data_IF_671532329421
#
_entry.id   IF_671532329421
#
_cell.length_a   1.000
_cell.length_b   1.000
_cell.length_c   1.000
_cell.angle_alpha   90.00
_cell.angle_beta   90.00
_cell.angle_gamma   90.00
#
_symmetry.space_group_name_H-M   'P 1'
#
loop_
_entity.id
_entity.type
_entity.pdbx_description
1 polymer ?
#
# COMPACT_ATOMS: atom_id res chain seq x y z
N UNK A 1 7.49 4.08 -12.20
CA UNK A 1 5.97 5.12 -12.38
C UNK A 1 5.38 4.22 -12.87
N UNK A 2 4.04 3.98 -12.73
CA UNK A 2 2.96 3.46 -13.24
C UNK A 2 2.38 4.78 -14.19
N UNK A 3 1.50 3.80 -15.23
CA UNK A 3 0.87 5.11 -16.03
C UNK A 3 -0.66 5.17 -15.19
N UNK A 4 -1.00 4.60 -13.98
CA UNK A 4 -1.62 4.86 -13.45
C UNK A 4 -1.84 5.51 -11.74
N UNK A 5 -0.44 5.53 -11.32
CA UNK A 5 0.23 6.03 -10.19
C UNK A 5 1.12 6.43 -10.39
N UNK A 6 1.14 8.64 -10.43
CA UNK A 6 2.39 9.28 -10.35
C UNK A 6 3.29 9.14 -9.74
N UNK A 7 2.73 8.62 -8.06
CA UNK A 7 3.31 8.67 -7.12
C UNK A 7 3.26 7.32 -6.50
N UNK A 8 4.12 6.52 -6.15
CA UNK A 8 4.03 5.21 -5.21
C UNK A 8 5.31 5.19 -4.29
N UNK A 9 4.61 4.60 -3.62
CA UNK A 9 5.67 3.82 -2.28
C UNK A 9 6.37 3.17 -2.30
N UNK A 10 7.55 2.80 -1.69
CA UNK A 10 8.42 1.37 -1.44
C UNK A 10 8.53 1.12 0.26
N UNK A 11 8.48 -0.51 0.71
CA UNK A 11 9.26 -0.61 1.62
C UNK A 11 10.18 -1.99 0.82
N UNK A 12 11.60 -1.46 2.12
CA UNK A 12 12.32 -2.55 1.63
C UNK A 12 12.23 -3.35 2.51
N UNK A 13 13.30 -4.90 2.06
CA UNK A 13 13.35 -5.66 3.62
C UNK A 13 14.73 -6.37 2.98
N UNK A 14 15.71 -6.32 3.47
CA UNK A 14 17.21 -7.55 3.15
C UNK A 14 17.07 -8.35 4.04
N UNK A 15 17.16 -9.66 3.59
CA UNK A 15 17.46 -11.25 4.41
C UNK A 15 18.82 -11.58 4.15
N UNK A 16 19.16 -11.47 4.88
CA UNK A 16 20.79 -12.10 4.39
C UNK A 16 21.12 -13.32 5.86
N UNK A 17 20.80 -14.35 4.98
CA UNK A 17 20.44 -15.87 5.05
C UNK A 17 21.28 -16.73 4.40
N UNK A 18 21.40 -17.77 5.06
CA UNK A 18 21.61 -19.35 3.88
C UNK A 18 20.62 -20.28 3.88
N UNK A 19 19.81 -19.93 4.18
CA UNK A 19 18.51 -20.21 4.15
C UNK A 19 17.78 -20.09 2.35
N UNK A 20 17.29 -20.93 1.33
CA UNK A 20 17.04 -20.73 0.47
C UNK A 20 15.24 -20.38 0.44
N UNK A 21 14.45 -21.13 1.19
CA UNK A 21 12.86 -20.33 1.79
C UNK A 21 12.74 -19.09 1.39
N UNK A 22 11.73 -18.70 0.59
CA UNK A 22 11.32 -17.40 0.57
C UNK A 22 10.39 -16.88 2.18
N UNK A 23 10.68 -15.80 2.90
CA UNK A 23 10.19 -15.69 3.97
C UNK A 23 9.26 -14.16 4.32
N UNK A 24 8.27 -14.48 3.20
CA UNK A 24 7.53 -13.12 2.92
C UNK A 24 7.36 -12.87 4.74
N UNK A 25 6.19 -13.61 4.80
CA UNK A 25 6.06 -13.09 6.29
C UNK A 25 7.10 -12.49 7.19
N UNK A 26 8.54 -13.01 6.98
CA UNK A 26 9.22 -12.01 7.90
C UNK A 26 9.45 -10.49 7.49
N UNK A 27 9.47 -10.16 6.03
CA UNK A 27 9.10 -8.70 5.58
C UNK A 27 8.13 -8.22 6.02
N UNK A 28 7.37 -8.69 5.97
CA UNK A 28 5.63 -8.12 6.27
C UNK A 28 5.78 -8.00 7.63
N UNK A 29 6.29 -8.91 8.83
CA UNK A 29 6.06 -8.63 9.95
C UNK A 29 7.00 -7.28 11.01
N UNK A 30 8.20 -7.65 9.87
CA UNK A 30 9.46 -6.20 10.42
C UNK A 30 8.85 -4.97 9.62
N UNK A 31 8.02 -4.94 8.51
CA UNK A 31 7.47 -3.69 8.50
C UNK A 31 6.28 -3.08 9.20
N UNK A 32 5.82 -4.39 10.05
CA UNK A 32 4.19 -4.14 10.22
C UNK A 32 5.18 -3.84 11.82
N UNK A 33 6.06 -4.30 12.83
CA UNK A 33 6.31 -4.23 14.37
C UNK A 33 6.76 -2.83 14.46
N UNK A 34 7.31 -1.41 13.60
CA UNK A 34 7.28 -0.28 13.85
C UNK A 34 6.13 -0.10 14.44
N UNK A 35 4.85 -0.09 14.28
CA UNK A 35 3.91 0.12 15.17
C UNK A 35 4.07 0.27 16.43
N UNK A 36 5.19 -0.34 17.25
CA UNK A 36 5.53 -0.46 18.76
C UNK A 36 6.05 1.04 18.50
N UNK A 37 6.36 1.72 17.59
CA UNK A 37 7.34 3.09 17.60
C UNK A 37 6.39 4.20 17.66
N UNK A 38 5.20 3.76 17.16
CA UNK A 38 3.58 4.30 16.93
C UNK A 38 3.47 5.41 17.77
N UNK A 39 3.01 7.07 17.79
CA UNK A 39 2.10 7.46 18.73
C UNK A 39 0.71 8.40 17.90
N UNK A 40 -0.25 8.19 18.44
CA UNK A 40 -1.51 8.33 18.22
C UNK A 40 -1.83 9.65 17.49
N UNK A 41 -0.72 11.09 17.98
CA UNK A 41 -0.91 12.13 17.38
C UNK A 41 -0.06 11.99 15.42
N UNK A 42 0.21 10.84 15.00
CA UNK A 42 1.45 10.92 14.23
C UNK A 42 0.69 10.68 13.01
N UNK A 43 -1.14 9.91 13.17
CA UNK A 43 -2.27 9.87 12.68
C UNK A 43 -2.71 11.04 12.11
N UNK A 44 -2.61 11.57 12.59
CA UNK A 44 -2.97 13.61 12.11
C UNK A 44 -1.92 14.24 11.48
N UNK A 45 -1.07 14.07 11.28
CA UNK A 45 0.22 14.73 10.54
C UNK A 45 1.37 13.87 10.51
N UNK A 46 1.82 13.23 9.27
CA UNK A 46 2.73 12.55 9.05
C UNK A 46 4.38 13.35 8.83
N UNK A 47 4.54 13.72 9.80
CA UNK A 47 5.77 14.42 10.07
C UNK A 47 7.45 13.66 9.73
N UNK A 48 7.51 12.20 10.15
CA UNK A 48 8.82 11.78 10.46
C UNK A 48 8.80 10.94 9.61
N UNK A 49 9.37 10.98 8.15
CA UNK A 49 10.11 10.20 7.48
C UNK A 49 11.36 9.10 7.36
N UNK A 50 11.65 9.02 8.66
CA UNK A 50 12.53 8.48 9.72
C UNK A 50 12.27 6.62 8.76
N UNK A 51 13.15 6.02 8.35
CA UNK A 51 13.16 4.34 8.36
C UNK A 51 12.16 3.89 9.58
N UNK A 52 12.78 4.35 10.25
CA UNK A 52 11.62 3.33 11.77
C UNK A 52 10.49 3.37 11.73
N UNK A 53 9.69 4.70 10.89
CA UNK A 53 8.42 4.01 11.12
C UNK A 53 7.51 4.15 9.63
N UNK A 54 8.62 4.53 8.58
CA UNK A 54 8.19 4.57 7.35
C UNK A 54 7.02 2.98 6.57
N UNK A 55 7.79 2.56 6.80
CA UNK A 55 7.28 0.87 6.33
C UNK A 55 5.48 0.83 7.09
N UNK A 56 5.77 0.85 8.08
CA UNK A 56 4.40 0.94 8.35
C UNK A 56 3.35 1.19 8.19
N UNK A 57 3.50 2.80 8.22
CA UNK A 57 2.47 4.17 8.02
C UNK A 57 2.08 3.17 6.28
N UNK A 58 3.02 3.50 5.62
CA UNK A 58 2.86 2.90 4.20
C UNK A 58 1.94 1.91 4.40
N UNK A 59 2.08 0.45 5.21
CA UNK A 59 1.02 -0.30 4.78
C UNK A 59 -0.61 -0.10 5.01
N UNK A 60 -0.38 0.77 6.14
CA UNK A 60 -1.51 1.13 6.99
C UNK A 60 -2.31 2.65 6.15
N UNK A 61 -1.71 2.85 5.47
CA UNK A 61 -2.53 4.40 4.58
C UNK A 61 -3.67 4.18 3.84
N UNK A 62 -4.77 4.80 4.49
CA UNK A 62 -5.77 4.75 3.84
C UNK A 62 -5.81 4.71 2.25
N UNK A 63 -5.36 5.93 1.82
CA UNK A 63 -5.47 6.35 0.04
C UNK A 63 -4.49 5.04 -0.03
N UNK A 64 -3.95 4.71 -0.11
CA UNK A 64 -2.77 3.61 -0.67
C UNK A 64 -3.52 2.02 -1.09
N UNK A 65 -4.14 1.58 -2.52
CA UNK A 65 -5.00 1.03 -2.73
C UNK A 65 -4.61 -0.41 -3.36
N UNK A 66 -3.50 -0.49 -3.89
CA UNK A 66 -2.51 -1.15 -4.92
C UNK A 66 -1.69 -1.41 -4.31
N UNK A 67 -0.86 -2.54 -4.18
CA UNK A 67 0.11 -3.02 -3.91
C UNK A 67 0.82 -4.22 -4.92
N UNK A 68 2.38 -3.99 -5.36
CA UNK A 68 2.64 -5.06 -5.89
C UNK A 68 4.23 -5.22 -5.26
N UNK A 69 4.61 -6.86 -5.26
CA UNK A 69 5.30 -7.28 -4.88
C UNK A 69 6.56 -8.07 -5.02
N UNK A 70 7.85 -7.69 -5.44
CA UNK A 70 8.85 -9.01 -5.87
C UNK A 70 10.13 -9.21 -5.09
N UNK A 71 10.77 -10.42 -5.05
CA UNK A 71 12.11 -11.05 -4.53
C UNK A 71 13.03 -11.36 -5.19
N UNK A 72 13.93 -10.89 -4.74
CA UNK A 72 15.02 -11.60 -5.71
C UNK A 72 16.38 -12.34 -4.49
N UNK A 73 17.07 -13.64 -4.94
CA UNK A 73 18.07 -14.36 -4.55
C UNK A 73 19.23 -13.97 -4.48
N UNK A 74 20.29 -13.72 -4.00
CA UNK A 74 21.58 -13.89 -4.65
C UNK A 74 22.75 -14.06 -3.44
N UNK A 75 24.16 -14.17 -3.98
CA UNK A 75 24.92 -14.20 -3.52
C UNK A 75 25.88 -12.84 -3.15
N UNK A 76 25.93 -12.90 -1.87
CA UNK A 76 26.99 -12.06 -1.24
C UNK A 76 27.93 -12.17 0.10
N UNK A 77 29.00 -11.07 0.02
CA UNK A 77 29.68 -11.60 1.35
C UNK A 77 28.70 -9.91 2.12
N UNK A 78 28.60 -9.98 3.52
CA UNK A 78 28.06 -8.99 4.25
C UNK A 78 28.63 -9.08 5.61
N UNK A 79 29.85 -8.04 6.46
CA UNK A 79 30.37 -7.51 7.18
C UNK A 79 30.91 -8.83 7.74
N UNK A 80 31.96 -9.51 6.40
CA UNK A 80 32.78 -10.37 6.25
C UNK A 80 32.03 -12.02 6.48
N UNK A 81 30.70 -12.05 6.55
CA UNK A 81 30.11 -13.84 6.54
C UNK A 81 29.75 -13.29 4.80
N UNK A 82 29.77 -14.74 4.60
CA UNK A 82 29.08 -15.15 2.89
C UNK A 82 27.69 -15.66 3.25
N UNK A 83 26.71 -15.23 2.49
CA UNK A 83 25.48 -15.61 2.16
C UNK A 83 24.90 -16.19 0.96
N UNK A 84 24.80 -17.04 0.79
CA UNK A 84 24.67 -17.80 -0.62
C UNK A 84 23.29 -18.12 -1.13
N UNK A 85 22.42 -17.61 0.11
CA UNK A 85 20.89 -17.42 -0.52
C UNK A 85 20.45 -16.13 0.36
N UNK A 86 20.89 -14.53 -0.03
CA UNK A 86 21.00 -13.50 0.55
C UNK A 86 19.37 -13.05 -0.20
N UNK A 87 18.88 -12.42 0.22
CA UNK A 87 17.00 -12.23 -0.71
C UNK A 87 17.11 -10.56 -0.04
N UNK A 88 16.16 -9.86 -1.25
CA UNK A 88 15.74 -8.51 -0.79
C UNK A 88 14.30 -8.76 -1.46
N UNK A 89 13.30 -8.11 -0.79
CA UNK A 89 11.88 -8.23 -0.96
C UNK A 89 11.28 -6.62 -1.00
N UNK A 90 10.75 -6.20 -2.12
CA UNK A 90 9.95 -5.26 -2.62
C UNK A 90 8.83 -5.24 -2.56
N UNK A 91 7.71 -4.14 -2.07
CA UNK A 91 6.57 -3.70 -2.51
C UNK A 91 6.57 -2.64 -2.49
N UNK A 92 5.73 -2.29 -3.94
CA UNK A 92 5.39 -0.67 -4.17
C UNK A 92 4.11 -0.33 -3.61
N UNK A 93 3.66 0.68 -3.64
CA UNK A 93 2.03 1.27 -2.79
C UNK A 93 1.57 2.45 -3.71
N UNK A 94 0.50 1.95 -4.64
CA UNK A 94 -0.29 3.05 -5.08
C UNK A 94 -1.54 3.16 -4.88
N UNK A 95 -1.71 4.41 -4.98
CA UNK A 95 -1.30 5.76 -4.43
C UNK A 95 -0.65 5.87 -3.29
N UNK A 96 1.01 6.15 -3.28
CA UNK A 96 2.27 6.19 -2.18
C UNK A 96 1.16 6.96 -1.54
N UNK A 97 1.78 6.79 -0.08
CA UNK A 97 1.88 7.00 1.42
C UNK A 97 2.84 7.73 1.70
N UNK A 98 2.51 8.45 2.99
CA UNK A 98 3.98 8.94 4.06
C UNK A 98 3.91 9.93 3.08
N UNK A 99 3.03 11.20 3.04
CA UNK A 99 2.72 12.27 2.45
C UNK A 99 3.06 13.01 3.70
N UNK A 100 3.99 14.01 3.98
CA UNK A 100 4.23 15.11 4.75
C UNK A 100 3.00 15.79 5.17
N UNK A 101 2.77 15.81 6.06
CA UNK A 101 2.00 16.80 7.31
C UNK A 101 0.35 15.97 6.69
N UNK A 102 -0.13 15.20 5.85
CA UNK A 102 -1.21 14.65 5.88
C UNK A 102 -1.40 13.57 6.29
N UNK A 103 -2.90 12.86 7.24
CA UNK A 103 -3.43 12.06 7.95
C UNK A 103 -3.44 10.59 6.98
N UNK A 104 -2.84 9.61 8.04
CA UNK A 104 -2.56 7.98 7.46
C UNK A 104 -4.12 7.49 7.29
N UNK A 105 -4.82 7.53 8.06
CA UNK A 105 -6.35 7.28 7.56
C UNK A 105 -7.49 8.11 8.65
N UNK A 106 -8.35 7.82 8.41
CA UNK A 106 -9.52 8.25 8.85
C UNK A 106 -9.54 7.59 10.39
N UNK A 107 -9.83 7.76 11.60
CA UNK A 107 -10.39 7.27 13.41
C UNK A 107 -11.54 6.73 13.14
N UNK A 108 -12.76 7.54 12.61
CA UNK A 108 -13.99 7.52 12.64
C UNK A 108 -14.06 6.89 11.23
N UNK A 109 -14.91 5.93 11.68
CA UNK A 109 -15.86 5.21 10.09
C UNK A 109 -17.06 5.81 10.44
N UNK A 110 -17.53 7.38 9.77
CA UNK A 110 -18.48 7.97 9.42
C UNK A 110 -19.13 7.24 8.26
N UNK A 111 -19.53 6.49 7.66
CA UNK A 111 -20.47 6.43 6.19
C UNK A 111 -21.78 6.42 6.60
N UNK A 112 -22.30 7.46 5.94
CA UNK A 112 -23.75 7.68 6.19
C UNK A 112 -24.24 6.50 5.19
N UNK A 113 -24.12 5.79 4.51
CA UNK A 113 -24.65 5.19 3.61
C UNK A 113 -24.72 3.51 3.97
N UNK A 114 -24.15 2.66 4.39
CA UNK A 114 -23.71 1.45 4.27
C UNK A 114 -23.27 1.02 5.53
N UNK A 115 -23.95 0.15 6.05
CA UNK A 115 -23.50 -0.60 7.56
C UNK A 115 -22.94 -2.08 7.23
N UNK A 116 -23.05 -2.25 6.29
CA UNK A 116 -22.28 -3.39 5.65
C UNK A 116 -20.61 -3.60 5.59
N UNK A 117 -20.23 -2.07 5.18
CA UNK A 117 -19.18 -1.92 4.89
C UNK A 117 -17.92 -1.46 5.93
N UNK A 118 -18.72 -1.07 7.34
CA UNK A 118 -17.83 -1.19 8.34
C UNK A 118 -17.48 -2.43 9.02
N UNK A 119 -18.22 -3.89 8.31
CA UNK A 119 -18.14 -5.05 9.28
C UNK A 119 -16.06 -5.59 8.85
N UNK A 120 -15.82 -5.20 7.99
CA UNK A 120 -14.02 -5.78 7.46
C UNK A 120 -13.20 -4.82 8.34
N UNK A 121 -13.64 -3.42 8.82
CA UNK A 121 -12.66 -2.40 9.18
C UNK A 121 -11.93 -1.54 7.75
N UNK A 122 -12.47 -2.19 6.31
CA UNK A 122 -12.38 -1.76 5.28
C UNK A 122 -13.15 -0.97 4.15
N UNK A 123 -12.54 0.47 3.32
CA UNK A 123 -13.75 0.74 2.41
C UNK A 123 -12.94 0.41 1.34
N UNK A 124 -14.12 -0.34 0.45
CA UNK A 124 -13.39 0.00 -0.85
C UNK A 124 -12.58 1.30 -1.07
N UNK A 125 -11.64 0.98 -2.47
CA UNK A 125 -10.93 2.13 -3.07
C UNK A 125 -12.25 2.84 -3.97
N UNK A 126 -12.43 4.17 -3.52
CA UNK A 126 -13.17 4.62 -4.72
C UNK A 126 -12.36 4.51 -6.00
N UNK A 127 -13.27 4.51 -6.98
CA UNK A 127 -11.91 5.06 -8.48
C UNK A 127 -12.19 6.31 -8.72
N UNK A 128 -12.62 7.07 -7.65
CA UNK A 128 -12.24 8.58 -7.84
C UNK A 128 -10.57 8.72 -7.54
N UNK A 129 -10.15 8.69 -9.15
CA UNK A 129 -9.15 9.54 -8.90
C UNK A 129 -9.21 10.63 -8.76
N UNK A 130 -8.06 11.08 -7.61
CA UNK A 130 -8.08 12.29 -6.94
C UNK A 130 -7.50 13.44 -7.45
N UNK A 131 -7.06 13.46 -9.02
CA UNK A 131 -6.88 14.38 -9.76
C UNK A 131 -7.62 14.68 -10.97
N UNK A 132 -8.98 14.86 -10.50
CA UNK A 132 -9.68 15.18 -11.82
C UNK A 132 -10.34 16.20 -11.37
N UNK A 133 -10.19 17.48 -11.11
CA UNK A 133 -10.54 18.71 -11.96
C UNK A 133 -12.18 18.97 -11.49
N UNK A 134 -12.21 19.46 -9.99
CA UNK A 134 -12.88 20.27 -9.28
C UNK A 134 -14.42 19.93 -9.60
N UNK A 135 -15.24 19.59 -10.39
CA UNK A 135 -16.69 19.75 -10.99
C UNK A 135 -17.67 18.27 -11.35
N UNK A 136 -17.06 17.14 -11.55
CA UNK A 136 -17.76 16.12 -12.18
C UNK A 136 -18.20 15.07 -11.03
N UNK A 137 -17.63 15.45 -9.74
CA UNK A 137 -17.99 13.98 -8.78
C UNK A 137 -19.97 14.18 -8.28
N UNK A 138 -20.51 15.11 -8.73
CA UNK A 138 -21.97 15.49 -8.89
C UNK A 138 -23.11 14.67 -9.90
N UNK A 139 -22.55 13.68 -10.82
CA UNK A 139 -23.25 13.64 -11.66
C UNK A 139 -23.11 11.70 -11.05
N UNK A 140 -24.09 10.54 -10.87
CA UNK A 140 -24.64 10.07 -10.95
C UNK A 140 -23.79 8.77 -11.43
N UNK A 141 -24.13 7.87 -10.19
CA UNK A 141 -24.51 6.40 -10.00
C UNK A 141 -25.02 5.98 -11.94
N UNK A 142 -23.59 5.26 -12.24
CA UNK A 142 -24.22 4.84 -13.79
C UNK A 142 -22.82 4.12 -14.54
N UNK A 143 -22.98 2.63 -14.55
CA UNK A 143 -22.67 1.66 -15.47
C UNK A 143 -21.27 1.90 -15.88
N UNK A 144 -20.41 1.16 -15.43
CA UNK A 144 -19.45 0.37 -15.99
C UNK A 144 -19.63 -1.17 -16.55
N UNK A 145 -19.39 -1.08 -17.97
CA UNK A 145 -19.91 -2.60 -18.57
C UNK A 145 -19.13 -3.93 -18.43
N UNK A 146 -20.28 -4.23 -18.02
CA UNK A 146 -19.77 -5.89 -18.50
C UNK A 146 -19.67 -6.42 -19.80
N UNK A 147 -19.23 -7.48 -20.10
CA UNK A 147 -18.59 -8.09 -21.68
C UNK A 147 -19.99 -7.67 -22.74
N UNK A 148 -20.22 -6.75 -24.05
CA UNK A 148 -20.85 -7.30 -24.74
C UNK A 148 -21.82 -8.74 -24.99
N UNK A 149 -23.06 -8.99 -24.92
CA UNK A 149 -23.10 -10.07 -25.88
C UNK A 149 -23.41 -9.60 -27.55
N UNK A 150 -22.68 -11.04 -27.88
CA UNK A 150 -22.73 -10.86 -29.61
C UNK A 150 -23.99 -11.18 -29.38
N UNK A 151 -25.44 -10.50 -29.84
CA UNK A 151 -26.24 -10.75 -30.83
C UNK A 151 -26.89 -9.60 -32.35
N UNK A 152 -26.49 -10.73 -33.37
CA UNK A 152 -27.22 -10.21 -34.95
C UNK A 152 -27.64 -9.31 -35.31
N UNK A 153 -26.53 -8.88 -36.60
CA UNK A 153 -27.11 -8.26 -37.22
C UNK A 153 -28.37 -8.47 -38.41
N UNK A 154 -29.61 -7.99 -38.63
CA UNK A 154 -30.14 -8.07 -39.81
C UNK A 154 -30.17 -6.79 -40.71
#
# INVERSE_FOLDING_TARGET
>A
RTCKYRMVGQNVFYDFTNNSSPAWERAFQRWYDEVDNMVVMRVYGFDDPHKILGHYTQMVWANTTAIGCGAVHYNTTYEGVEYTNAKIYVCNYGPGGNIYTSRMYNITCTTPTLPLLCTTGLTPASDCDEETDDNLCNLNVGLCGGPEPLVNRH
#
